data_IF_685748669369
#
_entry.id   IF_685748669369
#
_cell.length_a   1.000
_cell.length_b   1.000
_cell.length_c   1.000
_cell.angle_alpha   90.00
_cell.angle_beta   90.00
_cell.angle_gamma   90.00
#
_symmetry.space_group_name_H-M   'P 1'
#
loop_
_entity.id
_entity.type
_entity.pdbx_description
1 polymer ?
#
# COMPACT_ATOMS: atom_id res chain seq x y z
N UNK A 1 8.00 1.35 -4.19
CA UNK A 1 7.97 1.47 -2.21
C UNK A 1 8.04 2.64 -1.78
N UNK A 2 7.27 3.54 -1.16
CA UNK A 2 7.98 4.26 -0.08
C UNK A 2 7.56 3.65 1.00
N UNK A 3 8.76 3.96 1.84
CA UNK A 3 8.77 3.80 3.75
C UNK A 3 9.02 5.80 4.34
N UNK A 4 7.99 5.49 5.16
CA UNK A 4 8.07 6.48 5.77
C UNK A 4 9.16 6.85 7.19
N UNK A 5 10.38 7.73 7.24
CA UNK A 5 11.02 7.62 8.46
C UNK A 5 10.78 9.03 8.64
N UNK A 6 11.27 9.00 10.25
CA UNK A 6 11.14 10.21 11.10
C UNK A 6 11.47 11.38 10.90
N UNK A 7 11.39 12.67 10.71
CA UNK A 7 11.91 13.86 10.54
C UNK A 7 12.88 14.52 9.24
N UNK A 8 11.93 13.60 8.17
CA UNK A 8 12.61 13.07 6.75
C UNK A 8 11.69 14.07 6.01
N UNK A 9 10.82 15.41 6.16
CA UNK A 9 9.68 15.06 5.37
C UNK A 9 8.66 14.36 4.73
N UNK A 10 8.69 12.96 5.24
CA UNK A 10 7.92 11.99 4.08
C UNK A 10 6.56 11.78 4.05
N UNK A 11 6.11 12.78 5.44
CA UNK A 11 4.75 13.29 5.21
C UNK A 11 4.48 13.71 3.82
N UNK A 12 5.34 14.76 3.70
CA UNK A 12 5.05 15.36 2.55
C UNK A 12 4.94 14.49 0.71
N UNK A 13 6.08 13.98 1.19
CA UNK A 13 6.06 13.10 0.14
C UNK A 13 4.90 11.94 0.09
N UNK A 14 4.72 11.50 0.81
CA UNK A 14 3.09 10.39 0.78
C UNK A 14 2.07 11.33 0.60
N UNK A 15 2.04 12.44 0.51
CA UNK A 15 0.69 13.56 0.33
C UNK A 15 0.91 13.76 -1.49
N UNK A 16 2.06 14.07 -1.63
CA UNK A 16 2.49 14.36 -3.32
C UNK A 16 1.78 12.73 -4.09
N UNK A 17 2.60 11.58 -3.47
CA UNK A 17 2.25 10.65 -3.77
C UNK A 17 0.60 10.16 -3.83
N UNK A 18 0.07 10.07 -2.74
CA UNK A 18 -1.34 10.09 -2.93
C UNK A 18 -2.23 10.97 -3.84
N UNK A 19 -2.15 11.91 -4.23
CA UNK A 19 -2.35 12.70 -4.84
C UNK A 19 -2.42 12.46 -6.47
N UNK A 20 -1.11 11.98 -6.82
CA UNK A 20 -0.77 11.56 -7.64
C UNK A 20 -1.27 9.98 -8.17
N UNK A 21 -1.30 9.42 -7.72
CA UNK A 21 -2.25 8.25 -7.49
C UNK A 21 -3.76 8.40 -7.91
N UNK A 22 -4.42 9.20 -6.95
CA UNK A 22 -5.52 10.14 -7.57
C UNK A 22 -5.83 10.48 -8.57
N UNK A 23 -4.99 10.99 -9.01
CA UNK A 23 -5.15 11.97 -10.54
C UNK A 23 -4.82 10.94 -11.72
N UNK A 24 -4.04 10.01 -11.68
CA UNK A 24 -3.61 9.34 -12.19
C UNK A 24 -4.70 7.38 -12.07
N UNK A 25 -5.21 7.29 -11.26
CA UNK A 25 -6.21 5.89 -11.11
C UNK A 25 -6.01 5.36 -10.78
N UNK A 26 -4.09 5.46 -10.16
CA UNK A 26 -3.37 4.50 -9.57
C UNK A 26 -3.57 3.59 -8.73
N UNK A 27 -3.85 2.17 -8.79
CA UNK A 27 -3.88 0.97 -7.26
C UNK A 27 -2.82 1.65 -6.69
N UNK A 28 -3.20 1.65 -5.01
CA UNK A 28 -2.42 1.68 -3.63
C UNK A 28 -2.46 0.75 -2.94
N UNK A 29 -1.43 0.48 -2.49
CA UNK A 29 -1.33 -0.66 -1.29
C UNK A 29 -1.49 -0.12 -0.21
N UNK A 30 -2.96 -0.54 0.71
CA UNK A 30 -3.11 0.21 1.94
C UNK A 30 -2.95 -0.83 2.71
N UNK A 31 -2.68 -1.03 4.09
CA UNK A 31 -2.55 -1.52 5.23
C UNK A 31 -4.19 -2.03 5.18
N UNK A 32 -4.13 -3.37 6.10
CA UNK A 32 -5.58 -3.69 6.22
C UNK A 32 -6.20 -3.84 7.64
N UNK A 33 -7.34 -3.24 7.26
CA UNK A 33 -7.99 -2.65 8.63
C UNK A 33 -7.55 -1.41 9.50
N UNK A 34 -7.28 -1.51 10.76
CA UNK A 34 -6.34 -0.38 11.66
C UNK A 34 -5.62 -0.37 11.47
N UNK A 35 -4.77 -1.17 10.58
CA UNK A 35 -3.53 -1.25 10.88
C UNK A 35 -2.16 0.21 9.97
N UNK A 36 -1.37 0.37 10.52
CA UNK A 36 -0.23 1.21 9.78
C UNK A 36 1.05 0.82 9.15
N UNK A 37 0.78 -0.43 8.84
CA UNK A 37 1.90 -0.50 8.27
C UNK A 37 1.86 -1.77 7.63
N UNK A 38 2.53 -2.33 6.31
CA UNK A 38 2.43 -3.55 5.57
C UNK A 38 3.70 -4.73 5.95
N UNK A 39 3.51 -4.85 7.41
CA UNK A 39 4.31 -6.18 7.89
C UNK A 39 4.89 -5.74 8.91
N UNK A 40 5.46 -4.59 9.08
CA UNK A 40 6.64 -3.96 9.91
C UNK A 40 6.80 -4.41 11.63
N UNK A 41 7.82 -5.47 11.72
CA UNK A 41 9.00 -5.53 11.67
C UNK A 41 9.09 -6.73 10.37
N UNK A 42 8.29 -7.72 10.24
CA UNK A 42 8.24 -8.85 9.27
C UNK A 42 8.42 -7.83 7.86
N UNK A 43 8.78 -9.27 7.24
CA UNK A 43 8.67 -9.42 5.50
C UNK A 43 7.21 -8.98 5.30
N UNK A 44 7.20 -8.44 3.69
CA UNK A 44 6.17 -7.67 3.33
C UNK A 44 5.44 -9.17 2.68
N UNK A 45 3.86 -9.66 3.00
CA UNK A 45 3.64 -10.28 2.08
C UNK A 45 2.13 -9.61 1.42
N UNK A 46 1.60 -10.40 0.62
CA UNK A 46 -0.06 -9.53 0.42
C UNK A 46 -0.76 -9.51 1.04
N UNK A 47 -1.08 -10.65 1.85
CA UNK A 47 -2.32 -10.61 2.97
C UNK A 47 -2.16 -9.16 3.57
N UNK A 48 -1.37 -8.64 3.76
CA UNK A 48 -1.21 -7.37 4.66
C UNK A 48 -2.36 -5.99 4.20
N UNK A 49 -2.52 -6.02 2.77
CA UNK A 49 -2.80 -5.21 2.01
C UNK A 49 -4.79 -5.19 2.15
N UNK A 50 -5.16 -4.59 2.18
CA UNK A 50 -6.29 -4.33 2.02
C UNK A 50 -7.25 -5.04 1.14
N UNK A 51 -8.37 -5.95 1.16
CA UNK A 51 -8.59 -6.45 0.03
C UNK A 51 -8.04 -7.57 -0.60
N UNK A 52 -6.73 -7.73 -0.38
CA UNK A 52 -5.99 -8.97 -0.54
C UNK A 52 -6.89 -10.24 -0.87
N UNK A 53 -7.66 -10.45 0.42
CA UNK A 53 -8.10 -12.01 0.43
C UNK A 53 -9.84 -11.81 -0.47
N UNK A 54 -9.93 -10.36 -0.40
CA UNK A 54 -11.20 -10.47 -1.26
C UNK A 54 -11.36 -11.01 -2.76
N UNK A 55 -9.86 -11.19 -3.37
CA UNK A 55 -9.55 -12.23 -4.59
C UNK A 55 -10.01 -13.58 -3.91
N UNK A 56 -11.33 -13.94 -3.99
CA UNK A 56 -12.05 -15.33 -3.91
C UNK A 56 -10.82 -16.12 -4.56
N UNK A 57 -11.35 -17.82 -4.14
CA UNK A 57 -10.75 -19.04 -4.57
C UNK A 57 -10.71 -18.85 -6.19
N UNK A 58 -10.91 -17.90 -6.91
CA UNK A 58 -10.77 -17.55 -8.41
C UNK A 58 -9.24 -17.42 -8.82
N UNK A 59 -8.95 -17.92 -10.15
CA UNK A 59 -7.31 -17.80 -10.75
C UNK A 59 -7.19 -16.74 -11.20
N UNK A 60 -7.78 -15.40 -10.93
CA UNK A 60 -7.32 -14.07 -11.67
C UNK A 60 -6.12 -14.01 -11.38
N UNK A 61 -5.39 -13.30 -12.10
CA UNK A 61 -3.98 -12.82 -11.78
C UNK A 61 -3.95 -11.74 -10.70
N UNK A 62 -2.93 -12.10 -9.90
CA UNK A 62 -2.53 -11.35 -8.80
C UNK A 62 -2.49 -9.90 -8.65
N UNK A 63 -3.54 -9.17 -7.48
CA UNK A 63 -3.56 -8.12 -7.62
C UNK A 63 -2.42 -6.96 -7.76
N UNK A 64 -2.30 -6.64 -8.63
CA UNK A 64 -0.85 -5.68 -8.80
C UNK A 64 -1.51 -4.04 -8.22
N UNK A 65 -0.35 -3.55 -7.55
CA UNK A 65 -0.21 -2.36 -6.93
C UNK A 65 0.55 -1.12 -7.39
N UNK A 66 0.05 0.52 -8.05
CA UNK A 66 1.43 0.80 -8.46
C UNK A 66 2.35 1.64 -7.50
N UNK A 67 1.41 1.66 -6.14
CA UNK A 67 2.28 2.82 -5.03
C UNK A 67 2.31 1.97 -4.02
N UNK A 68 2.65 1.63 -3.10
CA UNK A 68 2.62 0.93 -1.61
C UNK A 68 3.72 1.88 -0.52
N UNK A 69 3.26 2.31 0.02
CA UNK A 69 3.52 3.25 1.27
C UNK A 69 3.50 2.64 3.00
N UNK A 70 4.42 2.80 3.25
CA UNK A 70 4.20 2.39 4.76
C UNK A 70 5.01 3.63 5.81
#
# INVERSE_FOLDING_TARGET
MFLKTHKTASSTVLNILYRYAEMHNLSVALPVGRSFHLGFPWLFVAHYVEGALQAGPHPGPPRQFNIMCN
#
